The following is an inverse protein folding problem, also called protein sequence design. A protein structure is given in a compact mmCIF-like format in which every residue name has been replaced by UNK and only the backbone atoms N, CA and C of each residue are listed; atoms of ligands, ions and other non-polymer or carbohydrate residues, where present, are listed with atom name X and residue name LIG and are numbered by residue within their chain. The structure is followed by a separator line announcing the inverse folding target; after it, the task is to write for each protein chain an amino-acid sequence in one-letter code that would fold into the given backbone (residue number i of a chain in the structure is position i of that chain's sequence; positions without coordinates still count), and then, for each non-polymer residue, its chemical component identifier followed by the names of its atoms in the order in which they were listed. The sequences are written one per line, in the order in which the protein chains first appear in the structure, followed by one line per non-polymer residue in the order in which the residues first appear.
data_IF_329219005569
#
_entry.id   IF_329219005569
#
_cell.length_a   1.000
_cell.length_b   1.000
_cell.length_c   1.000
_cell.angle_alpha   90.00
_cell.angle_beta   90.00
_cell.angle_gamma   90.00
#
_symmetry.space_group_name_H-M   'P 1'
#
loop_
_entity.id
_entity.type
_entity.pdbx_description
1 polymer ?
#
# COMPACT_ATOMS: atom_id res chain seq x y z
N UNK A 1 -8.10 23.57 -0.27
CA UNK A 1 -8.73 22.35 -0.11
C UNK A 1 -9.61 22.96 -1.16
N UNK A 2 -9.87 22.54 -2.31
CA UNK A 2 -11.13 22.82 -3.26
C UNK A 2 -12.37 22.19 -2.87
N UNK A 3 -13.20 22.92 -2.71
CA UNK A 3 -14.86 22.31 -2.86
C UNK A 3 -14.57 21.13 -3.69
N UNK A 4 -14.71 19.94 -2.94
CA UNK A 4 -15.67 18.57 -3.72
C UNK A 4 -14.31 17.27 -3.95
N UNK A 5 -12.71 18.23 -3.74
CA UNK A 5 -11.85 17.06 -3.87
C UNK A 5 -11.75 16.29 -2.72
N UNK A 6 -12.15 14.87 -3.50
CA UNK A 6 -11.59 13.24 -2.64
C UNK A 6 -10.61 13.08 -1.98
N UNK A 7 -9.70 13.91 -2.30
CA UNK A 7 -8.13 13.99 -1.75
C UNK A 7 -7.67 14.85 -0.83
N UNK A 8 -6.83 14.21 0.04
CA UNK A 8 -6.41 15.03 1.02
C UNK A 8 -4.55 15.01 1.04
N UNK A 9 -3.90 15.80 0.94
CA UNK A 9 -2.41 16.20 1.85
C UNK A 9 -2.26 16.36 2.90
N UNK A 10 -1.58 15.14 4.02
CA UNK A 10 -1.83 15.24 5.36
C UNK A 10 -0.47 15.59 5.37
N UNK A 11 0.36 16.44 6.03
CA UNK A 11 1.47 17.42 6.97
C UNK A 11 1.53 17.27 7.92
N UNK A 12 2.80 17.34 9.03
CA UNK A 12 2.81 16.92 9.99
C UNK A 12 2.17 15.88 10.66
N UNK A 13 2.53 15.01 10.16
CA UNK A 13 1.98 13.30 10.19
C UNK A 13 2.38 12.61 11.60
N UNK A 14 3.57 12.82 12.15
CA UNK A 14 4.44 12.32 13.01
C UNK A 14 5.29 10.80 12.79
N UNK A 15 5.18 10.64 11.31
CA UNK A 15 6.19 9.90 11.26
C UNK A 15 8.08 9.87 11.47
N UNK A 16 8.62 9.44 11.88
CA UNK A 16 10.12 9.55 12.18
C UNK A 16 10.70 9.78 10.99
N UNK A 17 11.77 10.66 10.85
CA UNK A 17 12.25 10.85 9.59
C UNK A 17 13.34 9.67 9.39
N UNK A 18 13.52 9.61 8.30
CA UNK A 18 14.36 8.39 7.42
C UNK A 18 13.59 6.95 7.36
N UNK A 19 12.48 7.07 7.83
CA UNK A 19 11.23 6.22 7.48
C UNK A 19 10.48 5.82 6.14
N UNK A 20 10.04 6.72 5.66
CA UNK A 20 9.65 7.04 4.28
C UNK A 20 11.09 6.87 2.96
N UNK A 21 11.91 7.70 3.25
CA UNK A 21 13.01 7.05 2.85
C UNK A 21 13.80 6.04 2.53
N UNK A 22 14.02 4.94 3.55
CA UNK A 22 14.43 3.77 4.33
C UNK A 22 13.43 2.89 3.26
N UNK A 23 12.22 2.62 3.18
CA UNK A 23 11.03 1.85 2.72
C UNK A 23 11.26 2.12 1.08
N UNK A 24 11.43 3.82 0.61
CA UNK A 24 11.85 3.97 -0.69
C UNK A 24 12.99 3.45 -1.42
N UNK A 25 14.45 3.26 -0.53
CA UNK A 25 15.70 2.75 -0.92
C UNK A 25 15.49 1.15 -0.89
N UNK A 26 15.14 0.81 -0.16
CA UNK A 26 14.52 -0.67 -0.46
C UNK A 26 13.94 -1.39 -1.32
N UNK A 27 12.59 -0.59 -1.79
CA UNK A 27 11.99 -0.68 -2.90
C UNK A 27 12.69 -0.33 -4.03
N UNK A 28 13.42 0.36 -4.28
CA UNK A 28 14.06 0.71 -5.48
C UNK A 28 15.08 0.02 -5.60
N UNK A 29 15.84 -0.29 -4.70
CA UNK A 29 16.82 -1.32 -4.34
C UNK A 29 16.30 -3.09 -5.10
N UNK A 30 15.39 -3.30 -4.59
CA UNK A 30 14.73 -4.61 -4.82
C UNK A 30 14.18 -4.41 -6.56
N UNK A 31 13.42 -3.27 -7.01
CA UNK A 31 12.78 -3.35 -8.61
C UNK A 31 13.93 -3.54 -9.38
N UNK A 32 15.27 -2.93 -8.91
CA UNK A 32 16.42 -2.62 -9.93
C UNK A 32 17.02 -4.02 -10.10
N UNK A 33 16.47 -5.10 -9.57
CA UNK A 33 17.28 -6.71 -9.54
C UNK A 33 16.52 -7.26 -10.62
N UNK A 34 17.41 -8.13 -11.46
CA UNK A 34 17.48 -9.16 -12.41
C UNK A 34 15.48 -9.66 -12.14
N UNK A 35 14.64 -10.14 -13.23
CA UNK A 35 13.63 -10.32 -13.23
C UNK A 35 12.97 -12.15 -12.37
N UNK A 36 14.42 -12.69 -12.12
CA UNK A 36 14.80 -14.09 -11.70
C UNK A 36 14.92 -14.03 -10.41
N UNK A 37 15.51 -12.84 -9.64
CA UNK A 37 15.84 -12.72 -8.82
C UNK A 37 14.76 -12.17 -7.91
N UNK A 38 14.05 -11.32 -8.08
CA UNK A 38 12.63 -10.72 -7.90
C UNK A 38 11.24 -11.88 -7.69
N UNK A 39 11.49 -13.17 -8.59
CA UNK A 39 10.71 -14.13 -8.78
C UNK A 39 10.52 -14.97 -7.68
N UNK A 40 11.85 -14.92 -6.97
CA UNK A 40 12.12 -15.56 -5.65
C UNK A 40 11.10 -15.45 -4.66
N UNK A 41 11.00 -14.49 -4.60
CA UNK A 41 9.20 -13.87 -3.92
C UNK A 41 8.41 -13.21 -4.27
N UNK A 42 7.81 -14.27 -5.64
CA UNK A 42 6.65 -13.98 -6.38
C UNK A 42 5.39 -14.50 -5.25
N UNK A 43 4.32 -14.29 -5.89
CA UNK A 43 3.11 -14.37 -5.26
C UNK A 43 2.43 -16.16 -5.34
N UNK A 44 1.84 -16.70 -4.67
CA UNK A 44 1.56 -18.17 -5.45
C UNK A 44 0.23 -18.39 -5.32
N UNK A 45 -0.20 -19.24 -5.73
CA UNK A 45 -1.99 -19.08 -5.72
C UNK A 45 -2.60 -19.88 -4.71
N UNK A 46 -1.95 -19.71 -3.44
CA UNK A 46 -2.21 -19.68 -1.88
C UNK A 46 -1.41 -18.78 -1.55
N UNK A 47 -0.92 -17.85 -2.28
CA UNK A 47 -0.64 -16.53 -0.55
C UNK A 47 -0.66 -15.42 -2.04
N UNK A 48 -0.85 -14.13 -1.86
CA UNK A 48 -1.36 -13.23 -2.05
C UNK A 48 -0.06 -12.00 -1.74
N UNK A 49 0.93 -12.45 -0.85
CA UNK A 49 1.90 -11.53 -0.73
C UNK A 49 3.16 -11.72 -1.07
N UNK A 50 4.03 -10.94 -1.60
CA UNK A 50 5.14 -10.92 -2.23
C UNK A 50 5.01 -10.19 -3.49
N UNK A 51 5.84 -10.37 -4.60
CA UNK A 51 6.18 -9.76 -5.90
C UNK A 51 4.98 -10.15 -6.95
N UNK A 52 4.81 -9.25 -7.70
CA UNK A 52 3.71 -9.30 -8.90
C UNK A 52 4.46 -8.68 -10.33
N UNK A 53 4.27 -9.21 -11.61
CA UNK A 53 4.95 -8.47 -13.03
C UNK A 53 3.35 -8.92 -13.77
N UNK A 54 2.23 -9.38 -13.44
CA UNK A 54 1.35 -9.86 -14.25
C UNK A 54 -0.02 -9.52 -14.10
N UNK A 55 -0.30 -8.27 -13.10
CA UNK A 55 -1.57 -8.13 -12.55
C UNK A 55 -2.22 -7.82 -13.73
N UNK A 56 -3.44 -7.78 -13.99
CA UNK A 56 -4.66 -7.63 -14.59
C UNK A 56 -5.49 -6.38 -14.01
N UNK A 57 -6.04 -5.42 -14.36
CA UNK A 57 -7.10 -4.14 -14.05
C UNK A 57 -7.95 -4.61 -15.21
N UNK A 58 -9.39 -4.74 -14.95
CA UNK A 58 -10.20 -4.94 -15.84
C UNK A 58 -9.68 -5.78 -17.18
N UNK A 59 -9.09 -7.43 -17.33
CA UNK A 59 -8.44 -7.64 -18.20
C UNK A 59 -7.75 -7.35 -19.12
N UNK A 60 -7.34 -5.91 -18.57
CA UNK A 60 -6.09 -5.33 -19.73
C UNK A 60 -4.77 -5.59 -18.69
N UNK A 61 -3.37 -5.60 -19.07
CA UNK A 61 -2.64 -5.79 -18.28
C UNK A 61 -2.03 -4.37 -17.78
N UNK A 62 -1.48 -4.42 -16.44
CA UNK A 62 -1.36 -3.68 -15.85
C UNK A 62 0.13 -3.18 -15.97
N UNK A 63 0.77 -2.11 -16.66
CA UNK A 63 2.09 -1.77 -16.66
C UNK A 63 3.10 -1.21 -15.67
N UNK A 64 3.18 -2.35 -14.65
CA UNK A 64 3.75 -2.13 -13.16
C UNK A 64 4.08 -3.13 -12.56
N UNK A 65 5.11 -3.14 -12.00
CA UNK A 65 5.40 -4.39 -10.76
C UNK A 65 5.12 -4.10 -9.79
N UNK A 66 4.86 -4.95 -8.96
CA UNK A 66 4.87 -4.36 -6.97
C UNK A 66 5.08 -5.32 -6.43
N UNK A 67 4.68 -4.95 -4.90
CA UNK A 67 5.09 -6.11 -3.94
C UNK A 67 3.67 -5.90 -3.11
N UNK A 68 3.15 -7.12 -2.68
CA UNK A 68 2.54 -6.60 -1.18
C UNK A 68 2.40 -7.13 -0.14
N UNK A 69 2.57 -6.71 0.93
CA UNK A 69 3.08 -6.87 2.48
C UNK A 69 1.55 -7.01 3.37
N UNK A 70 1.76 -7.54 3.96
CA UNK A 70 0.19 -7.35 5.14
C UNK A 70 0.75 -7.69 6.21
N UNK A 71 0.10 -7.27 7.70
CA UNK A 71 0.70 -6.71 8.69
C UNK A 71 1.74 -7.68 9.04
N UNK A 72 2.91 -7.10 10.06
CA UNK A 72 4.08 -7.55 10.39
C UNK A 72 3.59 -8.63 11.69
N UNK A 73 4.18 -10.05 11.39
CA UNK A 73 4.19 -10.66 12.65
C UNK A 73 4.51 -10.44 13.95
N UNK A 74 3.55 -10.46 14.97
CA UNK A 74 3.49 -10.15 16.05
C UNK A 74 4.17 -10.84 17.13
N UNK A 75 3.57 -12.42 16.44
CA UNK A 75 4.43 -13.40 17.47
C UNK A 75 4.11 -14.63 16.68
N UNK A 76 5.11 -15.58 17.27
CA UNK A 76 5.46 -17.09 16.93
C UNK A 76 4.05 -18.17 16.15
N UNK A 77 3.74 -17.39 14.93
CA UNK A 77 2.43 -18.28 14.00
C UNK A 77 3.33 -18.75 12.47
N UNK A 78 4.38 -18.19 12.73
CA UNK A 78 4.57 -18.05 10.98
C UNK A 78 4.23 -17.32 10.00
N UNK A 79 2.95 -16.05 10.52
CA UNK A 79 2.85 -15.19 9.71
C UNK A 79 1.72 -15.33 8.56
N UNK A 80 1.06 -16.32 9.03
CA UNK A 80 0.03 -16.76 7.64
C UNK A 80 -1.59 -16.23 8.46
N UNK A 81 -1.90 -15.12 7.74
CA UNK A 81 -3.53 -14.82 6.97
C UNK A 81 -4.23 -15.53 6.17
N UNK A 82 -5.60 -14.50 6.67
CA UNK A 82 -6.20 -15.69 4.68
C UNK A 82 -5.67 -15.25 3.39
N UNK A 83 -5.06 -13.95 3.74
CA UNK A 83 -4.35 -13.52 2.45
C UNK A 83 -3.02 -14.18 2.45
N UNK A 84 -2.62 -14.87 3.26
CA UNK A 84 -0.81 -16.07 2.82
C UNK A 84 0.27 -14.97 3.77
N UNK A 85 1.33 -15.12 3.96
CA UNK A 85 2.33 -14.93 4.58
C UNK A 85 3.65 -14.06 3.70
N UNK A 86 4.16 -12.80 4.24
CA UNK A 86 4.96 -12.25 3.79
C UNK A 86 5.79 -12.96 3.28
N UNK A 87 6.51 -12.62 2.16
CA UNK A 87 7.68 -13.32 1.37
C UNK A 87 8.69 -12.42 1.42
N UNK A 88 9.80 -12.26 2.35
CA UNK A 88 10.71 -10.81 2.38
C UNK A 88 11.98 -11.58 1.87
N UNK A 89 12.53 -10.78 0.42
CA UNK A 89 13.68 -10.75 0.12
C UNK A 89 15.18 -10.89 0.35
N UNK A 90 15.07 -10.43 1.53
CA UNK A 90 16.26 -10.18 2.25
C UNK A 90 15.16 -9.02 3.76
N UNK A 91 16.39 -9.48 4.84
CA UNK A 91 16.34 -8.70 6.01
C UNK A 91 15.92 -7.06 6.29
N UNK A 92 16.56 -6.50 5.11
CA UNK A 92 16.62 -4.83 5.42
C UNK A 92 15.76 -4.63 4.77
N UNK A 93 14.79 -5.61 3.94
CA UNK A 93 13.46 -5.20 2.98
C UNK A 93 12.71 -5.34 3.97
N UNK A 94 13.07 -6.14 4.30
CA UNK A 94 11.81 -6.53 5.78
C UNK A 94 11.69 -5.62 7.21
N UNK A 95 12.93 -5.13 7.53
CA UNK A 95 12.77 -3.99 8.11
C UNK A 95 12.05 -2.35 8.08
N UNK A 96 12.58 -2.23 7.21
CA UNK A 96 11.99 -0.81 6.23
C UNK A 96 10.92 -0.40 6.09
N UNK A 97 10.37 -1.76 5.26
CA UNK A 97 8.96 -1.70 4.88
C UNK A 97 8.29 -1.58 6.06
N UNK A 98 8.32 -2.76 7.05
CA UNK A 98 7.29 -2.95 8.72
C UNK A 98 7.40 -2.22 9.61
N UNK A 99 8.77 -1.13 9.30
CA UNK A 99 8.50 0.05 10.04
C UNK A 99 7.60 0.62 9.45
N UNK A 100 7.48 0.71 7.89
CA UNK A 100 6.65 1.80 7.12
C UNK A 100 5.68 1.74 7.25
N UNK A 101 5.19 0.18 7.22
CA UNK A 101 3.65 -0.47 7.62
C UNK A 101 3.10 0.07 8.72
N UNK A 102 3.44 0.14 10.08
CA UNK A 102 3.09 0.81 11.14
C UNK A 102 3.21 1.53 11.02
N UNK A 103 3.96 2.59 10.92
CA UNK A 103 3.99 4.08 10.89
C UNK A 103 2.89 4.56 10.39
N UNK A 104 2.20 4.01 8.93
CA UNK A 104 1.39 4.43 8.28
C UNK A 104 0.13 3.61 8.19
N UNK A 105 -0.25 2.64 9.06
CA UNK A 105 -1.12 2.40 10.08
C UNK A 105 -1.51 2.86 11.26
N UNK A 106 -0.64 3.28 11.79
CA UNK A 106 -0.83 4.47 13.38
C UNK A 106 -1.34 5.95 12.45
N UNK A 107 -0.88 6.23 10.71
CA UNK A 107 -1.56 7.29 10.58
C UNK A 107 -3.31 7.35 10.26
N UNK A 108 -3.60 5.97 9.73
CA UNK A 108 -5.11 5.84 9.00
C UNK A 108 -5.69 5.12 10.24
N UNK A 109 -5.38 4.77 11.54
CA UNK A 109 -5.84 4.97 12.78
C UNK A 109 -6.53 6.54 13.05
N UNK A 110 -5.64 7.30 12.78
CA UNK A 110 -5.50 8.05 13.57
C UNK A 110 -6.76 9.32 12.34
N UNK A 111 -6.54 9.15 11.07
CA UNK A 111 -7.58 9.55 10.35
C UNK A 111 -9.11 9.42 10.12
N UNK A 112 -9.38 7.59 10.44
CA UNK A 112 -10.18 6.89 10.71
C UNK A 112 -11.11 7.93 11.38
N UNK A 113 -10.47 7.87 13.01
CA UNK A 113 -10.90 8.51 14.37
C UNK A 113 -11.63 9.79 13.61
N UNK A 114 -11.12 10.40 13.21
CA UNK A 114 -10.92 11.95 12.67
C UNK A 114 -12.08 11.89 11.85
N UNK A 115 -12.25 10.81 11.11
CA UNK A 115 -13.38 10.99 9.86
C UNK A 115 -15.07 10.50 10.99
N UNK A 116 -14.95 9.58 11.73
CA UNK A 116 -15.64 10.08 12.92
C UNK A 116 -16.48 10.84 13.51
N UNK A 117 -15.15 11.65 13.95
CA UNK A 117 -15.62 12.65 14.61
C UNK A 117 -16.22 14.06 13.80
N UNK A 118 -15.35 13.61 12.10
CA UNK A 118 -16.37 14.96 11.48
C UNK A 118 -17.68 14.96 11.55
N UNK A 119 -17.52 13.36 11.52
CA UNK A 119 -19.73 12.81 11.26
C UNK A 119 -20.15 12.85 12.14
N UNK A 120 -20.04 13.54 13.53
CA UNK A 120 -20.72 13.78 14.84
C UNK A 120 -20.61 12.38 15.45
N UNK A 121 -20.11 11.36 15.08
CA UNK A 121 -19.54 10.04 15.51
C UNK A 121 -18.47 9.91 16.73
N UNK A 122 -18.61 8.58 17.14
CA UNK A 122 -17.75 8.28 18.86
C UNK A 122 -16.19 7.87 17.68
N UNK A 123 -15.31 8.91 17.96
CA UNK A 123 -14.30 8.47 17.17
C UNK A 123 -13.27 6.82 17.26
N UNK A 124 -14.03 6.53 18.20
CA UNK A 124 -13.57 4.74 18.29
C UNK A 124 -14.55 3.71 17.65
N UNK A 125 -15.60 4.41 16.78
CA UNK A 125 -16.94 3.63 16.01
C UNK A 125 -16.66 2.70 15.23
N UNK A 126 -15.32 2.68 14.40
CA UNK A 126 -15.14 1.98 13.50
C UNK A 126 -13.70 1.22 14.60
N UNK A 127 -12.80 1.21 14.86
CA UNK A 127 -11.87 0.70 15.48
C UNK A 127 -12.35 -0.87 15.58
N UNK A 128 -13.51 -1.47 15.88
CA UNK A 128 -13.71 -2.98 16.16
C UNK A 128 -13.63 -3.60 14.78
N UNK A 129 -13.84 -2.86 13.54
CA UNK A 129 -13.42 -3.65 12.11
C UNK A 129 -12.41 -3.22 11.63
N UNK A 130 -11.58 -2.50 12.03
CA UNK A 130 -10.18 -1.86 11.18
C UNK A 130 -9.58 -1.95 12.07
N UNK A 131 -9.02 -2.08 13.47
CA UNK A 131 -7.75 -1.75 13.84
C UNK A 131 -7.78 -2.91 15.52
N UNK A 132 -8.78 -4.11 15.73
CA UNK A 132 -8.38 -4.97 16.65
C UNK A 132 -7.87 -6.00 16.48
N UNK A 133 -6.86 -5.87 15.21
CA UNK A 133 -5.89 -6.95 15.04
C UNK A 133 -6.49 -8.11 13.58
N UNK A 134 -7.93 -7.95 13.53
CA UNK A 134 -8.47 -8.44 12.48
C UNK A 134 -8.97 -7.92 11.14
N UNK A 135 -7.75 -6.86 10.75
CA UNK A 135 -7.94 -6.03 9.30
C UNK A 135 -7.32 -6.56 8.69
N UNK A 136 -7.72 -6.41 7.06
CA UNK A 136 -7.14 -6.63 5.79
C UNK A 136 -5.73 -6.27 5.67
N UNK A 137 -5.86 -4.97 5.69
CA UNK A 137 -4.86 -4.08 5.51
C UNK A 137 -3.67 -4.62 4.86
N UNK A 138 -2.96 -3.64 3.90
CA UNK A 138 -2.29 -3.99 3.32
C UNK A 138 -1.55 -2.71 3.22
N UNK A 139 0.32 -3.34 2.40
CA UNK A 139 0.77 -2.28 1.72
C UNK A 139 1.27 -2.50 0.45
N UNK A 140 0.89 -2.27 -0.38
CA UNK A 140 1.34 -2.43 -1.59
C UNK A 140 2.35 -1.48 -2.41
N UNK A 141 3.41 -2.11 -2.73
CA UNK A 141 4.83 -1.09 -3.71
C UNK A 141 3.73 -0.99 -4.84
N UNK A 142 4.44 0.00 -5.51
CA UNK A 142 4.35 -0.39 -7.33
C UNK A 142 5.22 0.25 -7.83
N UNK A 143 5.96 -0.08 -8.60
CA UNK A 143 6.66 -0.11 -9.44
C UNK A 143 6.49 0.79 -11.02
N UNK A 144 6.69 1.59 -11.70
CA UNK A 144 6.04 1.81 -12.98
C UNK A 144 7.29 1.92 -13.79
N UNK A 145 7.96 1.10 -14.66
CA UNK A 145 8.94 1.32 -15.81
C UNK A 145 8.52 2.16 -16.75
N UNK A 146 9.65 3.26 -16.90
CA UNK A 146 9.72 3.88 -18.23
C UNK A 146 9.32 3.54 -19.57
N UNK A 147 8.91 4.00 -20.36
CA UNK A 147 8.80 3.54 -22.08
C UNK A 147 7.50 2.83 -22.72
N UNK A 148 6.36 2.97 -22.41
CA UNK A 148 5.25 2.05 -22.88
C UNK A 148 4.18 3.65 -23.19
N UNK A 149 4.14 3.30 -24.91
CA UNK A 149 3.59 3.89 -25.67
C UNK A 149 2.45 4.71 -25.54
N UNK A 150 1.67 4.49 -24.27
CA UNK A 150 0.23 4.52 -23.88
C UNK A 150 0.46 5.22 -23.02
N UNK A 151 0.92 5.64 -22.30
CA UNK A 151 1.10 6.41 -21.12
C UNK A 151 0.43 5.89 -19.73
N UNK A 152 -0.31 4.50 -20.38
CA UNK A 152 -1.38 4.08 -19.24
C UNK A 152 -0.07 3.27 -18.30
N UNK A 153 -0.24 3.83 -16.76
CA UNK A 153 0.01 2.59 -15.89
C UNK A 153 -0.87 1.68 -15.28
N UNK A 154 -2.03 2.20 -14.73
CA UNK A 154 -3.40 1.03 -14.18
C UNK A 154 -4.46 1.00 -14.75
N UNK A 155 -5.30 0.62 -15.30
CA UNK A 155 -6.84 1.08 -15.69
C UNK A 155 -6.99 1.74 -14.62
N UNK A 156 -8.29 2.91 -14.61
CA UNK A 156 -9.07 3.69 -13.34
C UNK A 156 -10.00 2.77 -12.51
N UNK A 157 -9.40 2.61 -11.29
CA UNK A 157 -10.91 2.10 -10.66
C UNK A 157 -10.75 2.84 -9.35
N UNK A 158 -11.67 2.18 -8.16
CA UNK A 158 -11.68 2.67 -6.97
C UNK A 158 -10.60 1.40 -5.96
N UNK A 159 -10.38 1.83 -4.70
CA UNK A 159 -9.12 0.41 -3.74
C UNK A 159 -10.52 -0.12 -3.38
N UNK A 160 -10.40 -1.23 -2.28
CA UNK A 160 -11.13 -2.38 -1.83
C UNK A 160 -10.80 -1.71 -0.82
N UNK A 161 -11.22 -0.72 0.17
CA UNK A 161 -11.13 -0.37 2.00
C UNK A 161 -11.66 0.66 1.99
N UNK A 162 -11.42 0.72 3.36
CA UNK A 162 -12.39 1.93 3.97
C UNK A 162 -11.17 3.37 4.06
N UNK A 163 -9.77 3.24 3.87
CA UNK A 163 -8.97 4.72 3.36
C UNK A 163 -8.03 4.23 2.61
N UNK A 164 -7.42 4.74 1.94
CA UNK A 164 -5.96 4.49 1.17
C UNK A 164 -5.03 5.69 1.79
N UNK A 165 -3.74 5.45 2.64
CA UNK A 165 -2.89 6.60 2.48
C UNK A 165 -1.63 6.55 1.95
N UNK A 166 -1.55 7.08 0.59
CA UNK A 166 -0.60 6.87 -0.29
C UNK A 166 0.59 7.89 -0.22
N UNK A 167 1.78 7.16 -0.23
CA UNK A 167 3.09 8.06 -0.34
C UNK A 167 3.13 7.96 -1.84
N UNK A 168 3.20 9.41 -2.79
CA UNK A 168 4.02 9.14 -3.98
C UNK A 168 5.83 9.72 -3.76
N UNK A 169 6.40 9.08 -5.13
CA UNK A 169 7.49 9.58 -5.57
C UNK A 169 7.65 10.58 -5.97
N UNK A 170 9.06 11.13 -6.85
CA UNK A 170 9.16 12.47 -6.87
C UNK A 170 8.20 12.47 -8.60
N UNK A 171 8.15 10.92 -9.20
CA UNK A 171 7.62 11.42 -10.60
C UNK A 171 6.28 11.38 -10.34
N UNK A 172 5.62 12.34 -11.13
CA UNK A 172 3.98 12.70 -11.01
C UNK A 172 3.44 11.38 -12.12
N UNK A 173 2.13 10.93 -11.69
CA UNK A 173 1.48 9.96 -12.34
C UNK A 173 0.20 9.59 -12.06
N UNK A 174 -0.04 10.11 -10.82
CA UNK A 174 -1.45 9.92 -10.29
C UNK A 174 -2.75 10.74 -10.51
N UNK A 175 -3.70 10.58 -11.34
CA UNK A 175 -5.32 11.23 -11.73
C UNK A 175 -5.87 10.73 -10.47
N UNK A 176 -6.82 11.69 -10.20
CA UNK A 176 -8.33 11.20 -9.36
C UNK A 176 -9.12 11.87 -10.23
N UNK A 177 -10.43 10.99 -9.93
CA UNK A 177 -11.56 11.61 -10.80
C UNK A 177 -12.33 12.06 -9.76
N UNK A 178 -12.36 13.84 -9.48
CA UNK A 178 -13.50 14.62 -8.27
C UNK A 178 -14.90 14.57 -8.81
N UNK A 179 -15.59 13.93 -10.13
CA UNK A 179 -16.65 14.13 -9.66
C UNK A 179 -17.69 13.36 -9.30
N UNK A 180 -19.09 13.38 -9.47
CA UNK A 180 -20.05 12.83 -9.13
C UNK A 180 -19.85 11.12 -9.97
N UNK A 181 -20.35 10.03 -9.35
CA UNK A 181 -20.26 8.80 -10.40
C UNK A 181 -21.90 8.92 -10.35
N UNK A 182 -22.36 9.68 -11.42
CA UNK A 182 -23.83 9.80 -11.75
C UNK A 182 -24.37 8.04 -12.35
#
# INVERSE_FOLDING_TARGET
VLPGSLTLTIVNHGLPDGVMADAERAMTEFFAKPTPEKHKVKRLPDNSRGFADDELTKQLPDRKELFDIGPPATESGGGRTQDGWNQWPNAEFERACSTFFTEAERISELLLRAICASLDWEPTALDEFFLCGTHSSFLRLNYYPTGHADGRGISRHTDAGALTVLKQGDVAGLEVYSGSKE
#
